data_IF_322702984049
#
_entry.id   IF_322702984049
#
_cell.length_a   1.000
_cell.length_b   1.000
_cell.length_c   1.000
_cell.angle_alpha   90.00
_cell.angle_beta   90.00
_cell.angle_gamma   90.00
#
_symmetry.space_group_name_H-M   'P 1'
#
loop_
_entity.id
_entity.type
_entity.pdbx_description
1 polymer ?
#
# COMPACT_ATOMS: atom_id res chain seq x y z
N UNK A 1 -3.49 10.55 -10.58
CA UNK A 1 -4.39 9.14 -10.26
C UNK A 1 -3.70 7.96 -9.90
N UNK A 2 -4.54 7.40 -9.21
CA UNK A 2 -4.02 6.35 -8.32
C UNK A 2 -5.35 5.26 -8.69
N UNK A 3 -4.92 4.17 -8.71
CA UNK A 3 -6.03 3.10 -8.58
C UNK A 3 -5.29 2.22 -7.39
N UNK A 4 -6.90 1.70 -6.45
CA UNK A 4 -7.09 1.39 -5.39
C UNK A 4 -7.09 -0.17 -5.71
N UNK A 5 -6.23 -0.94 -5.43
CA UNK A 5 -6.65 -2.42 -5.81
C UNK A 5 -6.73 -3.22 -4.08
N UNK A 6 -7.96 -3.69 -3.70
CA UNK A 6 -8.29 -4.53 -2.53
C UNK A 6 -7.38 -5.97 -2.99
N UNK A 7 -7.17 -6.62 -2.07
CA UNK A 7 -6.98 -8.09 -1.91
C UNK A 7 -7.44 -8.63 -0.69
N UNK A 8 -8.52 -9.84 -0.95
CA UNK A 8 -9.02 -10.61 -0.19
C UNK A 8 -7.48 -11.26 0.45
N UNK A 9 -7.16 -10.97 1.57
CA UNK A 9 -6.12 -12.37 1.93
C UNK A 9 -7.17 -13.58 2.76
N UNK A 10 -8.33 -13.87 2.55
CA UNK A 10 -8.82 -14.83 2.93
C UNK A 10 -8.62 -16.12 1.78
N UNK A 11 -8.11 -15.69 0.63
CA UNK A 11 -8.49 -16.41 -0.37
C UNK A 11 -7.39 -17.58 -0.15
N UNK A 12 -6.97 -18.79 -0.91
CA UNK A 12 -5.86 -19.35 -0.87
C UNK A 12 -4.82 -18.82 -1.61
N UNK A 13 -5.03 -18.19 -2.66
CA UNK A 13 -3.98 -17.36 -3.89
C UNK A 13 -3.53 -16.77 -3.22
N UNK A 14 -3.91 -15.85 -2.04
CA UNK A 14 -3.39 -14.96 -1.43
C UNK A 14 -2.89 -15.74 0.22
N UNK A 15 -2.46 -16.54 0.24
CA UNK A 15 -2.18 -17.00 1.50
C UNK A 15 -0.77 -16.70 2.01
N UNK A 16 -0.01 -16.28 1.11
CA UNK A 16 1.29 -15.69 1.86
C UNK A 16 0.72 -14.20 2.43
N UNK A 17 -0.10 -13.19 2.06
CA UNK A 17 -0.37 -12.35 2.73
C UNK A 17 -1.48 -12.46 3.69
N UNK A 18 -2.03 -13.54 3.98
CA UNK A 18 -2.60 -14.25 5.50
C UNK A 18 -1.50 -14.26 6.42
N UNK A 19 -0.41 -15.18 6.04
CA UNK A 19 0.31 -15.90 6.50
C UNK A 19 1.26 -14.28 7.40
N UNK A 20 0.98 -13.36 6.53
CA UNK A 20 2.27 -12.36 7.02
C UNK A 20 1.23 -11.18 7.47
N UNK A 21 0.06 -10.94 7.21
CA UNK A 21 -0.87 -10.08 8.17
C UNK A 21 -1.95 -10.01 8.08
N UNK A 22 -2.48 -11.76 8.69
CA UNK A 22 -3.78 -12.03 9.35
C UNK A 22 -3.90 -11.16 10.89
N UNK A 23 -3.03 -10.45 11.27
CA UNK A 23 -2.69 -9.98 12.38
C UNK A 23 -2.79 -8.27 12.65
N UNK A 24 -2.50 -8.23 11.45
CA UNK A 24 -1.82 -6.82 11.15
C UNK A 24 -2.86 -5.81 10.25
N UNK A 25 -3.76 -6.57 9.96
CA UNK A 25 -5.04 -6.36 8.73
C UNK A 25 -5.32 -4.11 9.72
N UNK A 26 -5.84 -3.35 8.72
CA UNK A 26 -5.24 -2.95 7.49
C UNK A 26 -4.28 -3.07 6.52
N UNK A 27 -3.39 -3.27 5.68
CA UNK A 27 -2.11 -3.12 5.35
C UNK A 27 -2.80 -2.51 4.23
N UNK A 28 -1.68 -1.64 3.97
CA UNK A 28 -1.44 -0.98 2.47
C UNK A 28 -0.04 -0.47 2.21
N UNK A 29 -0.02 -0.45 0.72
CA UNK A 29 0.99 -0.63 -0.03
C UNK A 29 1.22 0.11 -1.44
N UNK A 30 1.98 1.21 -1.43
CA UNK A 30 2.08 2.21 -2.42
C UNK A 30 3.01 1.38 -3.20
N UNK A 31 2.84 1.72 -4.64
CA UNK A 31 3.57 0.76 -5.64
C UNK A 31 4.80 -0.52 -5.14
N UNK A 32 4.12 -0.91 -4.72
CA UNK A 32 4.42 -2.65 -3.92
C UNK A 32 5.32 -2.45 -3.14
N UNK A 33 5.67 -1.07 -2.27
CA UNK A 33 6.62 -0.84 -1.18
C UNK A 33 5.44 -0.75 0.03
N UNK A 34 5.44 -1.21 1.22
CA UNK A 34 4.78 -1.16 2.56
C UNK A 34 4.44 0.05 2.95
N UNK A 35 3.53 0.85 3.30
CA UNK A 35 3.40 2.15 3.08
C UNK A 35 2.97 1.88 4.90
N UNK A 36 1.75 1.28 5.39
CA UNK A 36 1.53 1.69 6.86
C UNK A 36 0.32 0.60 6.96
N UNK A 37 0.46 0.02 8.36
CA UNK A 37 -0.39 -1.17 8.99
C UNK A 37 -1.84 -0.75 9.93
N UNK A 38 -2.75 -1.29 9.99
CA UNK A 38 -3.64 -1.04 11.30
C UNK A 38 -4.47 0.30 11.42
N UNK A 39 -3.78 1.54 11.00
CA UNK A 39 -4.79 2.93 10.78
C UNK A 39 -3.82 3.29 9.61
N UNK A 40 -5.30 3.99 9.07
CA UNK A 40 -4.59 4.87 7.64
C UNK A 40 -4.20 6.43 8.11
N UNK A 41 -3.45 6.69 7.86
CA UNK A 41 -2.46 8.22 7.96
C UNK A 41 -2.80 8.45 6.24
N UNK A 42 -3.17 9.30 6.94
CA UNK A 42 -3.49 10.35 5.53
C UNK A 42 -2.42 11.08 5.21
N UNK A 43 -2.20 12.02 5.65
CA UNK A 43 -1.04 12.99 5.99
C UNK A 43 0.24 12.26 5.08
N UNK A 44 -0.05 10.97 5.76
CA UNK A 44 1.56 9.96 5.47
C UNK A 44 1.14 9.70 4.13
N UNK A 45 0.33 9.10 3.68
CA UNK A 45 -0.36 8.68 2.11
C UNK A 45 -0.34 9.59 1.32
N UNK A 46 -0.77 11.26 1.54
CA UNK A 46 -0.36 12.23 0.45
C UNK A 46 1.31 12.56 0.28
N UNK A 47 1.68 12.71 1.56
CA UNK A 47 3.55 13.19 1.27
C UNK A 47 3.84 11.70 0.58
N UNK A 48 3.98 10.64 0.28
CA UNK A 48 4.26 9.68 -0.70
C UNK A 48 4.10 9.82 -1.65
N UNK A 49 2.62 9.76 -2.12
CA UNK A 49 2.50 9.95 -3.60
C UNK A 49 2.60 11.29 -3.86
N UNK A 50 3.24 12.39 -3.05
CA UNK A 50 3.49 13.89 -3.75
C UNK A 50 5.21 13.51 -4.14
N UNK A 51 5.58 12.42 -3.26
CA UNK A 51 7.39 12.20 -3.46
C UNK A 51 7.12 10.78 -4.86
N UNK A 52 6.50 10.51 -4.61
CA UNK A 52 6.24 9.23 -5.97
C UNK A 52 6.02 10.40 -7.43
N UNK A 53 5.10 11.61 -7.23
CA UNK A 53 4.68 12.12 -8.61
C UNK A 53 6.51 13.00 -8.80
N UNK A 54 6.54 13.90 -7.97
CA UNK A 54 7.87 13.83 -8.04
C UNK A 54 8.85 13.98 -8.63
N UNK A 55 9.40 12.45 -8.17
CA UNK A 55 10.23 11.86 -8.84
C UNK A 55 10.28 11.00 -10.22
N UNK A 56 8.83 11.07 -10.09
CA UNK A 56 8.26 10.63 -12.14
C UNK A 56 8.71 11.80 -12.96
N UNK A 57 8.36 13.35 -12.48
CA UNK A 57 8.93 14.82 -12.95
C UNK A 57 10.12 15.03 -13.19
N UNK A 58 11.26 14.28 -11.92
CA UNK A 58 12.71 14.78 -12.60
C UNK A 58 13.43 13.53 -13.35
N UNK A 59 12.90 12.48 -13.90
CA UNK A 59 13.52 11.79 -14.38
C UNK A 59 12.82 11.59 -16.33
N UNK A 60 12.58 13.35 -16.47
CA UNK A 60 12.52 13.38 -18.14
C UNK A 60 13.32 14.87 -18.59
#
# INVERSE_FOLDING_TARGET
QFILQEVDITLPENKVWYDKYKYDIPVFHLNGKFLMKHRVDIQKFEDQLRKVELQNYGNH
#
